data_IF_983981594884
#
_entry.id   IF_983981594884
#
_cell.length_a   1.000
_cell.length_b   1.000
_cell.length_c   1.000
_cell.angle_alpha   90.00
_cell.angle_beta   90.00
_cell.angle_gamma   90.00
#
_symmetry.space_group_name_H-M   'P 1'
#
loop_
_entity.id
_entity.type
_entity.pdbx_description
1 polymer ?
#
# COMPACT_ATOMS: atom_id res chain seq x y z
N UNK A 1 -6.77 -5.92 1.93
CA UNK A 1 -5.69 -5.36 0.58
C UNK A 1 -5.86 -4.38 -0.01
N UNK A 2 -6.61 -3.57 -0.08
CA UNK A 2 -6.92 -2.07 -0.93
C UNK A 2 -6.15 -1.06 0.33
N UNK A 3 -6.29 -1.04 1.87
CA UNK A 3 -5.69 -0.06 2.51
C UNK A 3 -4.15 -0.37 2.75
N UNK A 4 -3.40 -1.50 2.42
CA UNK A 4 -2.22 -1.47 2.47
C UNK A 4 -1.53 -1.19 1.18
N UNK A 5 -2.04 -1.14 -0.48
CA UNK A 5 -1.97 -0.55 -1.16
C UNK A 5 -1.97 1.12 -1.04
N UNK A 6 -2.89 1.69 -0.78
CA UNK A 6 -3.04 2.71 -0.56
C UNK A 6 -2.25 3.78 0.57
N UNK A 7 -2.20 3.15 1.60
CA UNK A 7 -1.17 3.57 2.51
C UNK A 7 0.19 3.84 1.75
N UNK A 8 1.23 2.54 0.97
CA UNK A 8 2.44 2.35 0.68
C UNK A 8 2.35 3.29 -0.20
N UNK A 9 1.13 3.21 -1.85
CA UNK A 9 1.39 4.65 -2.40
C UNK A 9 1.29 5.54 -2.14
N UNK A 10 0.14 5.79 -1.02
CA UNK A 10 0.54 7.48 -0.26
C UNK A 10 1.36 7.66 0.05
N UNK A 11 2.30 7.02 0.75
CA UNK A 11 4.09 7.10 1.43
C UNK A 11 4.60 7.59 -0.05
N UNK A 12 4.71 7.24 -0.48
CA UNK A 12 5.59 7.22 -1.90
C UNK A 12 5.34 8.22 -2.86
N UNK A 13 3.71 8.14 -3.26
CA UNK A 13 3.61 9.77 -3.78
C UNK A 13 3.66 11.23 -2.88
N UNK A 14 3.64 10.84 -1.45
CA UNK A 14 3.67 12.06 -0.40
C UNK A 14 5.04 12.51 -0.66
N UNK A 15 6.42 11.40 -0.75
CA UNK A 15 7.49 11.54 -0.41
C UNK A 15 8.03 12.19 -1.37
N UNK A 16 7.26 11.81 -3.05
CA UNK A 16 7.61 12.51 -3.85
C UNK A 16 7.43 13.48 -4.54
N UNK A 17 6.19 13.77 -4.32
CA UNK A 17 5.08 15.20 -4.25
C UNK A 17 4.72 15.38 -3.12
N UNK A 18 5.07 16.19 -1.45
CA UNK A 18 4.77 16.69 -0.61
C UNK A 18 3.83 18.03 -0.77
N UNK A 19 3.56 18.39 -2.02
CA UNK A 19 2.67 19.21 -2.05
C UNK A 19 1.09 19.05 -2.57
N UNK A 20 1.48 17.87 -2.94
CA UNK A 20 0.47 16.91 -3.69
C UNK A 20 -0.89 16.93 -2.22
N UNK A 21 -2.10 17.26 -2.26
CA UNK A 21 -3.30 17.02 -1.51
C UNK A 21 -3.40 15.78 -1.56
N UNK A 22 -4.36 14.65 -0.44
CA UNK A 22 -4.32 13.89 0.57
C UNK A 22 -5.10 13.57 -0.76
N UNK A 23 -6.63 14.40 -1.30
CA UNK A 23 -7.38 14.13 -1.95
C UNK A 23 -7.22 13.57 -3.49
N UNK A 24 -5.83 14.28 -3.82
CA UNK A 24 -5.37 13.70 -5.61
C UNK A 24 -4.69 12.51 -5.10
N UNK A 25 -3.95 12.67 -4.61
CA UNK A 25 -3.15 11.10 -3.99
C UNK A 25 -4.29 9.90 -3.94
N UNK A 26 -5.35 10.43 -3.40
CA UNK A 26 -6.15 9.24 -2.96
C UNK A 26 -7.20 8.87 -4.35
N UNK A 27 -7.52 10.23 -5.56
CA UNK A 27 -7.80 9.94 -6.52
C UNK A 27 -7.22 9.12 -7.46
N UNK A 28 -6.01 9.01 -7.60
CA UNK A 28 -4.81 8.89 -7.89
C UNK A 28 -4.67 7.40 -7.96
N UNK A 29 -4.32 7.32 -6.57
CA UNK A 29 -4.50 5.36 -5.98
C UNK A 29 -5.89 5.05 -6.69
N UNK A 30 -6.73 5.37 -6.26
CA UNK A 30 -7.91 4.59 -6.61
C UNK A 30 -7.92 4.30 -8.14
N UNK A 31 -7.82 5.16 -8.88
CA UNK A 31 -7.62 5.08 -10.69
C UNK A 31 -6.86 4.38 -10.90
N UNK A 32 -5.33 3.88 -10.33
CA UNK A 32 -4.72 2.56 -10.48
C UNK A 32 -4.69 1.62 -9.50
N UNK A 33 -5.47 1.63 -8.80
CA UNK A 33 -6.25 0.17 -7.67
C UNK A 33 -7.00 -0.49 -9.33
N UNK A 34 -8.19 0.14 -9.76
CA UNK A 34 -8.80 0.05 -10.54
C UNK A 34 -8.22 -0.47 -11.98
N UNK A 35 -6.92 0.40 -13.01
CA UNK A 35 -6.08 -0.37 -13.90
C UNK A 35 -5.38 -1.52 -13.53
N UNK A 36 -4.96 -1.78 -11.93
CA UNK A 36 -4.06 -2.76 -11.96
C UNK A 36 -4.34 -3.79 -12.84
N UNK A 37 -3.44 -4.47 -13.65
CA UNK A 37 -3.57 -6.18 -13.83
C UNK A 37 -4.23 -7.02 -12.95
N UNK A 38 -4.61 -7.74 -13.04
CA UNK A 38 -5.03 -9.79 -12.39
C UNK A 38 -3.45 -9.70 -11.72
N UNK A 39 -2.21 -9.99 -12.73
CA UNK A 39 -1.41 -10.11 -12.08
C UNK A 39 -0.84 -8.91 -10.64
N UNK A 40 -1.07 -7.85 -10.88
CA UNK A 40 -0.42 -6.93 -10.05
C UNK A 40 -1.41 -6.89 -8.65
N UNK A 41 -2.82 -6.85 -8.86
CA UNK A 41 -3.47 -7.70 -7.90
C UNK A 41 -3.23 -8.72 -7.32
N UNK A 42 -2.85 -9.76 -7.87
CA UNK A 42 -2.18 -10.90 -7.07
C UNK A 42 -1.26 -11.02 -6.98
N UNK A 43 -0.25 -10.21 -6.85
CA UNK A 43 0.62 -9.33 -6.04
C UNK A 43 0.35 -8.99 -4.84
N UNK A 44 -0.85 -7.75 -4.89
CA UNK A 44 -0.70 -7.04 -3.68
C UNK A 44 -1.82 -7.93 -2.73
N UNK A 45 -2.69 -9.20 -3.17
CA UNK A 45 -3.49 -10.10 -2.94
C UNK A 45 -2.41 -11.11 -1.94
N UNK A 46 -1.42 -11.74 -2.22
CA UNK A 46 -0.13 -12.33 -2.02
C UNK A 46 0.79 -11.49 -0.97
N UNK A 47 0.59 -10.18 -1.51
CA UNK A 47 1.72 -8.90 -0.70
C UNK A 47 0.57 -8.92 0.81
N UNK A 48 -0.27 -8.61 0.33
CA UNK A 48 -1.33 -8.96 1.73
C UNK A 48 -0.63 -10.05 2.59
N UNK A 49 -0.91 -11.65 1.88
CA UNK A 49 -0.49 -12.34 2.80
C UNK A 49 0.62 -12.67 3.00
N UNK A 50 2.17 -12.14 2.16
CA UNK A 50 3.74 -12.43 2.37
C UNK A 50 4.18 -11.20 3.32
N UNK A 51 3.11 -9.70 3.38
CA UNK A 51 4.04 -8.79 4.09
C UNK A 51 3.31 -9.20 5.95
N UNK A 52 2.62 -10.39 6.02
CA UNK A 52 2.22 -10.62 7.28
C UNK A 52 3.50 -11.78 7.74
N UNK A 53 4.05 -11.97 6.88
CA UNK A 53 5.32 -13.14 7.37
C UNK A 53 6.74 -12.57 6.89
N UNK A 54 7.19 -11.83 6.06
CA UNK A 54 8.30 -10.73 6.24
C UNK A 54 8.27 -9.82 7.06
N UNK A 55 6.83 -9.32 7.53
CA UNK A 55 6.81 -8.05 8.69
C UNK A 55 7.28 -8.75 10.06
N UNK A 56 7.06 -10.11 9.98
CA UNK A 56 7.21 -10.98 11.44
C UNK A 56 8.91 -11.12 11.56
N UNK A 57 9.56 -11.36 10.09
CA UNK A 57 10.87 -11.73 10.41
C UNK A 57 11.93 -10.58 10.24
N UNK A 58 11.38 -8.83 9.90
CA UNK A 58 12.04 -7.95 9.76
C UNK A 58 11.72 -7.31 10.80
N UNK A 59 10.53 -7.04 11.48
CA UNK A 59 10.17 -6.57 12.70
C UNK A 59 9.90 -7.40 13.90
N UNK A 60 10.57 -8.08 14.59
CA UNK A 60 10.40 -8.49 15.54
C UNK A 60 9.56 -8.29 16.72
N UNK A 61 9.78 -6.83 16.83
CA UNK A 61 9.18 -5.75 17.66
C UNK A 61 7.79 -5.17 17.20
N UNK A 62 7.32 -5.25 16.30
CA UNK A 62 6.47 -4.18 15.62
C UNK A 62 4.76 -4.73 16.37
N UNK A 63 4.74 -4.59 17.62
CA UNK A 63 3.11 -3.97 18.01
C UNK A 63 2.00 -3.53 17.31
N UNK A 64 1.56 -4.21 16.63
CA UNK A 64 0.18 -3.45 16.31
C UNK A 64 -1.38 -3.48 17.48
N UNK A 65 -0.76 -2.33 18.21
CA UNK A 65 -2.01 -2.06 19.21
C UNK A 65 -2.96 -1.48 18.24
N UNK A 66 -4.18 -2.38 18.84
CA UNK A 66 -5.90 -1.70 18.46
C UNK A 66 -6.18 -0.38 18.95
#
# INVERSE_FOLDING_TARGET
>A
KWMLYRTSQYNVLKAEFPDLSVQKISKICSERWRNLTPEQKAFWDAAGARTLEEHRILYPDYKYNP
#
